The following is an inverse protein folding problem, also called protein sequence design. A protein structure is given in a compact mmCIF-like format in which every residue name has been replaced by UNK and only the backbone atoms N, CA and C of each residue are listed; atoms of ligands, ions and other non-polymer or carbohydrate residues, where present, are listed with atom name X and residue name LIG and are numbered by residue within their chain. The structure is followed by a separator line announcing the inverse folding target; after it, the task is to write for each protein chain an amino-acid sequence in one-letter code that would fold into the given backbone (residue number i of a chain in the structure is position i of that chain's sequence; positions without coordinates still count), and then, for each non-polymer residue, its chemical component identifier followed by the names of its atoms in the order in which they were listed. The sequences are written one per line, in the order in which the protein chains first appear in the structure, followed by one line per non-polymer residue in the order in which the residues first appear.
data_IF_212346747029
#
_entry.id   IF_212346747029
#
_cell.length_a   1.000
_cell.length_b   1.000
_cell.length_c   1.000
_cell.angle_alpha   90.00
_cell.angle_beta   90.00
_cell.angle_gamma   90.00
#
_symmetry.space_group_name_H-M   'P 1'
#
loop_
_entity.id
_entity.type
_entity.pdbx_description
1 polymer ?
#
# COMPACT_ATOMS: atom_id res chain seq x y z
N UNK A 1 -5.58 35.03 57.10
CA UNK A 1 -5.80 36.82 57.11
C UNK A 1 -7.03 37.26 56.45
N UNK A 2 -7.78 37.01 55.21
CA UNK A 2 -9.06 37.02 54.65
C UNK A 2 -10.01 37.29 55.34
N UNK A 3 -10.31 35.77 56.51
CA UNK A 3 -11.42 36.34 57.36
C UNK A 3 -11.33 36.98 58.05
N UNK A 4 -10.23 37.92 58.42
CA UNK A 4 -10.15 39.40 59.43
C UNK A 4 -10.19 40.18 58.63
N UNK A 5 -10.39 40.57 57.35
CA UNK A 5 -10.12 41.38 56.24
C UNK A 5 -11.82 41.77 56.11
N UNK A 6 -12.52 40.91 55.80
CA UNK A 6 -14.07 40.76 55.48
C UNK A 6 -14.65 40.80 57.11
N UNK A 7 -13.97 40.49 58.15
CA UNK A 7 -15.02 41.15 59.18
C UNK A 7 -14.37 42.78 59.34
N UNK A 8 -13.20 42.95 59.34
CA UNK A 8 -13.29 44.59 59.54
C UNK A 8 -14.08 45.29 58.14
N UNK A 9 -14.40 45.26 57.48
CA UNK A 9 -15.57 45.70 56.05
C UNK A 9 -16.78 45.58 56.75
N UNK A 10 -17.65 44.65 57.16
CA UNK A 10 -18.71 44.22 57.98
C UNK A 10 -19.06 45.07 58.88
N UNK A 11 -17.58 46.21 59.94
CA UNK A 11 -18.21 46.37 61.04
C UNK A 11 -18.17 47.89 60.51
N UNK A 12 -19.39 48.33 60.52
CA UNK A 12 -19.44 49.82 59.51
C UNK A 12 -18.54 50.83 60.13
N UNK A 13 -18.40 51.72 59.17
CA UNK A 13 -17.80 53.28 59.49
C UNK A 13 -17.49 53.73 60.50
N UNK A 14 -15.88 53.53 61.20
CA UNK A 14 -15.16 54.36 61.47
C UNK A 14 -14.13 54.63 60.59
N UNK A 15 -13.06 56.39 60.85
CA UNK A 15 -12.70 56.71 60.18
C UNK A 15 -11.42 55.90 59.95
N UNK A 16 -10.85 55.44 59.47
CA UNK A 16 -9.64 54.30 59.11
C UNK A 16 -8.74 55.50 58.98
N UNK A 17 -7.45 55.92 59.82
CA UNK A 17 -6.38 56.43 60.17
C UNK A 17 -5.93 56.07 58.56
N UNK A 18 -5.52 57.14 57.22
CA UNK A 18 -5.10 57.56 56.36
C UNK A 18 -3.84 56.22 55.98
N UNK A 19 -3.12 56.55 56.82
CA UNK A 19 -1.62 55.50 56.86
C UNK A 19 -2.19 53.57 57.05
N UNK A 20 -3.28 53.74 57.83
CA UNK A 20 -4.07 52.12 57.93
C UNK A 20 -4.72 51.94 56.15
N UNK A 21 -4.68 52.60 55.45
CA UNK A 21 -5.22 52.71 54.33
C UNK A 21 -4.53 52.48 52.90
N UNK A 22 -3.29 52.91 53.26
CA UNK A 22 -2.41 52.79 52.17
C UNK A 22 -1.74 51.15 52.85
N UNK A 23 -1.21 50.76 53.99
CA UNK A 23 -0.55 49.67 54.16
C UNK A 23 -1.87 47.92 53.85
N UNK A 24 -3.18 48.86 54.30
CA UNK A 24 -4.03 47.75 53.50
C UNK A 24 -4.03 47.72 51.83
N UNK A 25 -3.52 48.58 51.06
CA UNK A 25 -3.45 48.60 49.66
C UNK A 25 -2.52 48.25 49.23
N UNK A 26 -1.26 48.22 49.69
CA UNK A 26 -0.23 47.62 49.50
C UNK A 26 0.00 45.95 49.76
N UNK A 27 -0.55 45.31 51.31
CA UNK A 27 -1.15 43.67 51.33
C UNK A 27 -2.24 43.32 50.15
N UNK A 28 -3.21 44.17 49.96
CA UNK A 28 -4.12 43.55 48.76
C UNK A 28 -3.25 43.37 47.59
N UNK A 29 -2.42 44.54 47.29
CA UNK A 29 -1.46 44.58 45.58
C UNK A 29 -0.57 43.03 45.47
N UNK A 30 -0.19 43.04 46.96
CA UNK A 30 0.67 41.91 46.96
C UNK A 30 0.21 40.41 47.04
N UNK A 31 -0.88 40.11 47.81
CA UNK A 31 -1.80 39.36 47.57
C UNK A 31 -2.44 38.66 46.12
N UNK A 32 -2.69 40.16 45.40
CA UNK A 32 -3.29 39.99 43.81
C UNK A 32 -2.29 39.47 42.74
N UNK A 33 -1.08 39.67 43.15
CA UNK A 33 0.10 39.73 42.55
C UNK A 33 0.58 37.94 42.76
N UNK A 34 0.69 37.53 44.13
CA UNK A 34 0.97 35.76 44.40
C UNK A 34 0.02 34.75 43.75
N UNK A 35 -1.78 35.77 43.56
CA UNK A 35 -2.90 35.00 43.09
C UNK A 35 -2.38 34.53 41.70
N UNK A 36 -1.95 35.89 41.03
CA UNK A 36 -1.22 35.69 39.55
C UNK A 36 -0.66 34.65 39.09
N UNK A 37 0.48 35.14 40.14
CA UNK A 37 1.59 33.77 39.69
C UNK A 37 1.48 32.27 40.26
N UNK A 38 0.25 32.07 41.64
CA UNK A 38 -0.44 31.03 41.38
C UNK A 38 -0.80 30.33 40.14
N UNK A 39 -1.69 31.19 39.80
CA UNK A 39 -2.51 31.42 38.11
C UNK A 39 -1.58 30.47 37.23
N UNK A 40 -0.53 31.27 37.56
CA UNK A 40 0.38 31.24 35.95
C UNK A 40 1.24 29.84 36.13
N UNK A 41 1.32 29.57 37.47
CA UNK A 41 2.06 28.19 38.33
C UNK A 41 1.06 27.10 37.53
N UNK A 42 -0.69 27.68 38.38
CA UNK A 42 -1.41 26.29 37.78
C UNK A 42 -1.53 25.71 36.40
N UNK A 43 -1.47 27.17 35.58
CA UNK A 43 -1.51 26.48 34.02
C UNK A 43 -0.61 25.87 33.56
N UNK A 44 0.44 25.97 33.66
CA UNK A 44 1.39 25.34 33.63
C UNK A 44 1.92 24.04 34.35
N UNK A 45 0.97 23.82 35.47
CA UNK A 45 0.80 22.67 36.12
C UNK A 45 -0.19 22.13 35.60
N UNK A 46 -1.36 22.38 35.01
CA UNK A 46 -2.62 21.56 34.31
C UNK A 46 -1.75 20.46 33.31
N UNK A 47 -1.98 19.12 33.53
CA UNK A 47 -1.15 18.04 33.00
C UNK A 47 -2.25 18.53 31.15
N UNK A 48 -1.65 19.04 30.41
CA UNK A 48 -2.01 19.07 29.14
C UNK A 48 -2.24 17.70 28.88
N UNK A 49 -3.78 16.82 29.34
CA UNK A 49 -3.96 15.50 29.09
C UNK A 49 -4.24 15.60 27.74
N UNK A 50 -3.00 15.04 27.04
CA UNK A 50 -2.94 14.97 25.56
C UNK A 50 -3.74 13.82 25.32
N UNK A 51 -4.95 14.47 24.42
CA UNK A 51 -5.89 13.86 24.34
C UNK A 51 -5.37 12.14 23.43
N UNK A 52 -5.18 11.46 24.28
CA UNK A 52 -5.03 9.94 23.86
C UNK A 52 -5.59 9.27 22.98
N UNK A 53 -5.72 9.23 21.31
CA UNK A 53 -6.51 9.23 20.66
C UNK A 53 -6.46 7.39 20.68
N UNK A 54 -7.48 6.81 20.68
CA UNK A 54 -8.15 5.48 21.04
C UNK A 54 -7.96 4.65 19.59
N UNK A 55 -8.08 3.40 19.52
CA UNK A 55 -7.95 2.35 18.69
C UNK A 55 -9.07 2.48 18.01
N UNK A 56 -10.39 2.92 18.43
CA UNK A 56 -11.49 2.80 17.48
C UNK A 56 -11.21 4.38 17.04
N UNK A 57 -10.69 5.71 17.35
CA UNK A 57 -10.58 6.94 16.40
C UNK A 57 -9.69 6.65 15.24
N UNK A 58 -8.17 5.96 15.56
CA UNK A 58 -7.10 5.92 15.02
C UNK A 58 -7.76 4.71 13.77
N UNK A 59 -8.64 3.64 13.97
CA UNK A 59 -9.68 3.11 12.98
C UNK A 59 -10.46 4.15 11.72
N UNK A 60 -11.18 4.89 12.81
CA UNK A 60 -12.00 5.60 11.59
C UNK A 60 -11.12 7.11 10.95
N UNK A 61 -9.61 7.66 11.01
CA UNK A 61 -8.75 8.24 10.66
C UNK A 61 -8.18 7.30 9.54
N UNK A 62 -7.65 5.88 9.71
CA UNK A 62 -7.11 4.92 8.54
C UNK A 62 -8.53 4.94 7.64
N UNK A 63 -9.92 4.39 8.02
CA UNK A 63 -11.54 4.53 6.82
C UNK A 63 -11.22 6.01 6.27
N UNK A 64 -11.24 7.26 7.17
CA UNK A 64 -11.05 8.70 6.58
C UNK A 64 -9.72 8.95 5.48
N UNK A 65 -8.60 8.31 5.40
CA UNK A 65 -7.52 8.67 5.33
C UNK A 65 -7.27 9.57 5.86
N UNK A 66 -7.50 10.20 7.14
CA UNK A 66 -7.28 11.46 7.77
C UNK A 66 -5.34 11.38 7.90
N UNK A 67 -4.77 11.37 6.71
CA UNK A 67 -2.88 10.99 7.27
C UNK A 67 -2.53 11.64 8.46
N UNK A 68 -3.16 13.20 8.63
CA UNK A 68 -2.62 13.98 9.79
C UNK A 68 -3.33 13.13 11.01
N UNK A 69 -4.29 12.59 11.57
CA UNK A 69 -4.46 12.02 11.98
C UNK A 69 -3.61 10.60 12.69
N UNK A 70 -3.51 9.93 11.46
CA UNK A 70 -2.73 8.38 11.66
C UNK A 70 -0.86 9.19 12.19
N UNK A 71 -0.58 9.83 11.58
CA UNK A 71 1.05 10.73 11.55
C UNK A 71 0.99 11.33 13.44
N UNK A 72 -0.37 11.53 13.92
CA UNK A 72 0.22 12.52 15.22
C UNK A 72 -0.34 11.19 15.86
N UNK A 73 -0.77 10.29 15.93
CA UNK A 73 -1.16 9.07 16.84
C UNK A 73 0.06 7.86 16.41
N UNK A 74 0.47 7.70 15.69
CA UNK A 74 1.90 7.48 15.43
C UNK A 74 3.51 7.90 16.20
N UNK A 75 3.36 9.23 16.00
CA UNK A 75 4.38 10.34 16.80
C UNK A 75 4.01 10.03 18.21
N UNK A 76 2.61 9.99 18.91
CA UNK A 76 2.66 9.84 20.27
C UNK A 76 2.65 8.77 21.17
N UNK A 77 1.93 7.28 20.11
CA UNK A 77 2.14 6.15 20.57
C UNK A 77 2.21 4.62 19.86
N UNK A 78 3.34 4.75 19.40
CA UNK A 78 3.18 3.59 17.82
C UNK A 78 2.72 2.42 18.15
N UNK A 79 3.43 2.00 19.58
CA UNK A 79 3.79 0.79 20.06
C UNK A 79 2.08 0.03 20.23
N UNK A 80 1.27 1.19 20.85
CA UNK A 80 -0.29 0.81 21.20
C UNK A 80 -1.00 1.14 19.76
N UNK A 81 -0.39 1.38 18.57
CA UNK A 81 -1.10 0.89 17.24
C UNK A 81 -0.88 -0.40 16.49
N UNK A 82 0.46 -0.06 16.40
CA UNK A 82 1.04 -1.24 15.49
C UNK A 82 1.68 -2.75 16.07
N UNK A 83 1.09 -2.70 17.22
CA UNK A 83 0.91 -4.30 18.28
C UNK A 83 -0.18 -4.53 18.18
N UNK A 84 -1.34 -3.90 17.85
CA UNK A 84 -2.99 -3.80 18.46
C UNK A 84 -3.10 -5.31 17.24
N UNK A 85 -4.02 -5.87 17.86
CA UNK A 85 -4.47 -6.88 16.85
C UNK A 85 -5.87 -6.44 16.61
N UNK A 86 -6.29 -6.40 14.91
CA UNK A 86 -6.75 -5.57 14.00
C UNK A 86 -8.12 -7.02 14.10
N UNK A 87 -7.95 -8.34 13.96
CA UNK A 87 -9.11 -8.94 14.51
C UNK A 87 -10.34 -9.11 14.09
N UNK A 88 -10.79 -7.99 14.75
CA UNK A 88 -12.12 -7.60 15.14
C UNK A 88 -13.19 -6.57 14.63
N UNK A 89 -12.34 -6.29 13.56
CA UNK A 89 -12.29 -5.41 12.48
C UNK A 89 -12.62 -5.23 11.31
N UNK A 90 -12.05 -6.32 10.68
CA UNK A 90 -11.90 -7.37 9.09
C UNK A 90 -13.33 -8.15 8.85
N UNK A 91 -14.03 -7.27 8.39
CA UNK A 91 -15.64 -8.46 7.87
C UNK A 91 -15.01 -9.89 7.37
N UNK A 92 -15.17 -10.74 7.94
CA UNK A 92 -14.99 -12.45 7.67
C UNK A 92 -13.52 -12.71 8.05
N UNK A 93 -12.59 -11.71 8.98
CA UNK A 93 -11.51 -12.30 9.35
C UNK A 93 -11.72 -13.25 10.18
N UNK A 94 -11.13 -14.48 10.56
CA UNK A 94 -10.98 -15.00 11.40
C UNK A 94 -9.39 -15.27 11.79
N UNK A 95 -9.15 -14.48 12.91
CA UNK A 95 -7.61 -14.51 13.04
C UNK A 95 -7.20 -13.66 13.42
N UNK A 96 -5.73 -13.11 13.51
CA UNK A 96 -4.95 -12.07 14.00
C UNK A 96 -4.40 -11.06 12.69
N UNK A 97 -4.98 -9.92 13.00
CA UNK A 97 -4.88 -9.46 11.99
C UNK A 97 -3.87 -8.13 12.14
N UNK A 98 -2.56 -7.37 12.14
CA UNK A 98 -2.27 -6.69 11.72
C UNK A 98 -2.53 -5.44 11.05
N UNK A 99 -2.24 -3.85 11.15
CA UNK A 99 -2.71 -2.98 10.79
C UNK A 99 -2.06 -2.62 9.37
N UNK A 100 -1.51 -3.36 8.69
CA UNK A 100 -1.01 -3.62 7.19
C UNK A 100 -1.75 -4.61 6.45
N UNK A 101 -2.71 -5.62 6.94
CA UNK A 101 -3.62 -6.65 5.95
C UNK A 101 -4.92 -5.46 6.24
N UNK A 102 -5.15 -4.39 7.31
CA UNK A 102 -6.56 -3.60 7.67
C UNK A 102 -6.41 -2.51 6.34
N UNK A 103 -4.89 -1.98 6.06
CA UNK A 103 -4.51 -0.84 5.40
C UNK A 103 -4.74 -1.31 4.12
N UNK A 104 -4.15 -2.59 4.06
CA UNK A 104 -4.87 -3.35 2.42
C UNK A 104 -6.39 -3.34 1.97
N UNK A 105 -6.90 -4.41 2.87
CA UNK A 105 -8.05 -4.27 2.85
C UNK A 105 -9.11 -2.83 2.59
N UNK A 106 -8.62 -1.79 3.30
CA UNK A 106 -9.89 -0.84 3.57
C UNK A 106 -9.55 0.53 2.52
N UNK A 107 -8.36 0.31 1.75
CA UNK A 107 -8.05 1.47 0.68
C UNK A 107 -9.11 0.91 -0.29
N UNK A 108 -10.02 1.68 -0.22
CA UNK A 108 -11.16 1.64 -1.60
C UNK A 108 -10.66 2.71 -2.72
N UNK A 109 -10.24 3.77 -1.94
CA UNK A 109 -9.82 5.08 -2.76
C UNK A 109 -8.08 4.50 -3.47
N UNK A 110 -7.60 3.93 -2.51
CA UNK A 110 -5.92 3.62 -3.29
C UNK A 110 -5.09 5.02 -3.20
N UNK A 111 -5.46 6.07 -2.40
CA UNK A 111 -4.97 7.35 -2.47
C UNK A 111 -3.82 7.51 -1.54
N UNK A 112 -3.87 6.84 -0.56
CA UNK A 112 -3.00 6.77 0.44
C UNK A 112 -2.30 5.64 1.18
N UNK A 113 -2.69 4.36 0.68
CA UNK A 113 -2.19 3.10 0.97
C UNK A 113 -0.53 3.42 1.20
N UNK A 114 0.49 3.86 -0.01
CA UNK A 114 1.19 3.95 -0.17
C UNK A 114 1.87 4.78 1.06
N UNK A 115 1.59 6.12 1.10
CA UNK A 115 1.93 6.89 2.56
C UNK A 115 1.75 6.17 3.68
N UNK A 116 0.59 5.68 3.64
CA UNK A 116 0.55 5.70 5.58
C UNK A 116 1.40 4.02 5.59
N UNK A 117 1.63 3.24 4.00
CA UNK A 117 2.58 2.00 4.45
C UNK A 117 4.19 2.81 4.87
N UNK A 118 4.31 3.67 4.20
CA UNK A 118 6.01 4.97 4.36
C UNK A 118 5.36 5.52 5.57
N UNK A 119 4.51 6.01 6.39
CA UNK A 119 4.59 6.92 7.54
C UNK A 119 4.86 5.36 8.74
N UNK A 120 3.78 4.54 8.25
CA UNK A 120 4.55 3.12 9.37
C UNK A 120 5.95 2.92 9.30
N UNK A 121 6.70 2.83 7.81
CA UNK A 121 7.93 2.24 7.71
C UNK A 121 8.81 3.17 8.28
N UNK A 122 8.68 4.85 8.05
CA UNK A 122 8.99 5.81 8.87
C UNK A 122 8.76 6.00 10.31
N UNK A 123 7.91 5.35 11.81
CA UNK A 123 7.35 5.23 12.50
C UNK A 123 8.43 4.26 13.17
N UNK A 124 8.61 3.18 12.53
CA UNK A 124 9.18 1.69 13.10
C UNK A 124 9.59 0.55 11.98
N UNK A 125 10.42 0.70 11.16
CA UNK A 125 11.10 -0.14 9.90
C UNK A 125 10.91 -1.33 10.29
N UNK A 126 11.75 -1.83 11.35
CA UNK A 126 11.55 -3.28 12.35
C UNK A 126 10.39 -3.47 12.27
N UNK A 127 9.25 -3.43 13.07
CA UNK A 127 8.02 -3.39 13.61
C UNK A 127 7.26 -3.83 11.51
N UNK A 128 7.71 -2.97 10.55
CA UNK A 128 7.03 -2.73 9.94
C UNK A 128 6.93 -3.94 8.91
N UNK A 129 8.65 -4.37 8.82
CA UNK A 129 9.05 -5.70 8.22
C UNK A 129 8.87 -6.88 9.35
N UNK A 130 8.28 -6.70 9.92
CA UNK A 130 8.24 -8.01 10.76
C UNK A 130 6.15 -8.08 10.85
N UNK A 131 5.97 -7.35 10.62
CA UNK A 131 4.46 -7.08 10.36
C UNK A 131 4.17 -7.39 9.03
N UNK A 132 4.57 -7.16 7.65
CA UNK A 132 4.44 -7.22 5.99
C UNK A 132 4.61 -8.69 5.88
N UNK A 133 5.58 -9.23 6.47
CA UNK A 133 6.20 -10.94 6.25
C UNK A 133 5.22 -11.71 7.24
N UNK A 134 4.02 -10.86 7.98
CA UNK A 134 3.27 -11.70 9.07
C UNK A 134 2.02 -12.26 8.05
N UNK A 135 1.80 -13.65 8.28
CA UNK A 135 0.28 -13.93 7.60
C UNK A 135 -0.59 -13.60 8.73
N UNK A 136 -1.96 -13.67 8.34
CA UNK A 136 -2.96 -13.88 8.82
C UNK A 136 -3.28 -15.45 9.00
N UNK A 137 -4.51 -15.46 9.96
CA UNK A 137 -4.85 -16.83 10.39
C UNK A 137 -5.41 -17.55 8.81
N UNK A 138 -5.44 -17.07 7.41
CA UNK A 138 -5.86 -17.41 6.06
C UNK A 138 -4.86 -17.54 5.62
N UNK A 139 -3.40 -17.92 6.14
CA UNK A 139 -2.14 -17.75 5.40
C UNK A 139 -1.36 -17.27 4.31
N UNK A 140 -2.76 -15.46 4.64
CA UNK A 140 -2.25 -14.56 3.73
C UNK A 140 -1.41 -13.33 4.00
N UNK A 141 -0.68 -12.73 3.46
CA UNK A 141 0.06 -11.73 3.65
C UNK A 141 -0.42 -10.31 3.19
N UNK A 142 -0.20 -9.21 4.08
CA UNK A 142 -0.32 -7.70 3.53
C UNK A 142 -0.84 -7.71 2.12
N UNK A 143 0.77 -7.71 1.49
CA UNK A 143 1.10 -7.89 0.20
C UNK A 143 0.35 -8.50 -0.87
N UNK A 144 -0.12 -9.41 -0.60
CA UNK A 144 -1.34 -10.64 -1.02
C UNK A 144 -2.28 -9.42 -1.83
N UNK A 145 -3.50 -9.13 -0.64
CA UNK A 145 -4.47 -7.97 -0.40
C UNK A 145 -4.03 -6.81 -1.72
N UNK A 146 -3.15 -6.47 -1.28
CA UNK A 146 -2.10 -5.53 -2.30
C UNK A 146 -2.21 -5.36 -3.69
N UNK A 147 -1.67 -6.76 -3.88
CA UNK A 147 -2.05 -7.17 -5.10
C UNK A 147 -3.57 -7.44 -5.59
N UNK A 148 -4.13 -8.31 -5.10
CA UNK A 148 -5.58 -8.56 -5.11
C UNK A 148 -6.33 -7.26 -5.95
N UNK A 149 -6.19 -6.23 -4.89
CA UNK A 149 -6.85 -4.99 -5.02
C UNK A 149 -5.84 -4.34 -6.11
N UNK A 150 -4.70 -4.37 -6.89
CA UNK A 150 -4.52 -3.80 -7.86
C UNK A 150 -3.38 -2.74 -7.07
N UNK A 151 -2.97 -2.42 -6.17
CA UNK A 151 -2.37 -1.01 -5.39
C UNK A 151 -1.06 -0.83 -6.52
N UNK A 152 -0.31 -0.61 -7.62
CA UNK A 152 0.86 0.00 -7.86
C UNK A 152 1.74 -0.09 -6.81
N UNK A 153 1.58 1.36 -6.39
CA UNK A 153 1.99 1.94 -5.54
C UNK A 153 2.79 2.00 -4.42
N UNK A 154 1.84 0.53 -3.87
CA UNK A 154 1.67 0.33 -2.48
C UNK A 154 2.80 -0.98 -2.68
N UNK A 155 2.56 -2.11 -4.10
CA UNK A 155 3.19 -3.02 -4.26
C UNK A 155 4.92 -2.53 -4.65
N UNK A 156 5.16 -2.05 -5.45
CA UNK A 156 6.39 -1.51 -6.11
C UNK A 156 6.84 -0.57 -4.42
N UNK A 157 6.11 0.15 -3.37
CA UNK A 157 7.17 0.24 -2.16
C UNK A 157 7.40 -0.74 -1.54
N UNK A 158 6.22 -1.85 -1.58
CA UNK A 158 6.86 -3.08 -0.41
C UNK A 158 7.83 -3.92 -1.31
N UNK A 159 8.30 -3.89 -2.54
CA UNK A 159 9.49 -4.77 -3.29
C UNK A 159 10.61 -3.63 -3.17
N UNK A 160 10.50 -1.97 -3.02
CA UNK A 160 11.42 -1.38 -3.23
C UNK A 160 12.25 -1.49 -1.15
N UNK A 161 11.10 -1.89 -0.14
CA UNK A 161 11.63 -2.53 1.39
C UNK A 161 12.60 -3.50 1.17
N UNK A 162 12.53 -4.23 0.27
CA UNK A 162 13.24 -6.01 -0.16
C UNK A 162 12.13 -6.80 0.21
N UNK A 163 10.90 -6.75 -0.07
CA UNK A 163 9.87 -7.74 0.27
C UNK A 163 9.67 -8.48 -1.30
N UNK A 164 10.26 -10.06 -1.19
CA UNK A 164 10.07 -10.58 -2.72
C UNK A 164 9.25 -11.82 -2.83
N UNK A 165 9.28 -12.39 -3.54
CA UNK A 165 8.41 -13.62 -4.04
C UNK A 165 8.88 -14.83 -2.89
N UNK A 166 10.06 -14.91 -2.31
CA UNK A 166 10.23 -16.19 -0.95
C UNK A 166 9.93 -15.19 0.30
N UNK A 167 9.79 -14.28 0.34
CA UNK A 167 9.34 -13.56 1.86
C UNK A 167 8.04 -12.34 1.58
N UNK A 168 6.95 -12.88 1.55
CA UNK A 168 5.70 -11.75 1.69
C UNK A 168 5.09 -11.59 0.18
N UNK A 169 5.13 -12.40 -0.54
CA UNK A 169 4.29 -12.31 -1.98
C UNK A 169 3.88 -13.93 -1.77
N UNK A 170 2.79 -14.28 -1.82
CA UNK A 170 2.65 -15.51 -2.32
C UNK A 170 2.60 -15.87 -3.74
N UNK A 171 3.16 -16.62 -3.91
CA UNK A 171 3.84 -17.06 -5.86
C UNK A 171 2.18 -17.22 -6.44
N UNK A 172 1.75 -18.05 -5.69
CA UNK A 172 0.14 -18.32 -6.86
C UNK A 172 -0.69 -17.14 -6.79
N UNK A 173 -1.17 -16.65 -5.71
CA UNK A 173 -1.60 -14.94 -6.02
C UNK A 173 -1.00 -13.79 -6.92
N UNK A 174 0.08 -13.89 -6.80
CA UNK A 174 1.32 -13.28 -7.47
C UNK A 174 1.18 -13.77 -9.39
N UNK A 175 1.47 -15.09 -9.65
CA UNK A 175 1.09 -15.58 -10.87
C UNK A 175 -0.75 -15.10 -11.17
N UNK A 176 -1.58 -15.75 -10.53
CA UNK A 176 -2.70 -15.94 -10.70
C UNK A 176 -3.57 -14.31 -11.35
N UNK A 177 -2.50 -12.93 -10.20
CA UNK A 177 -2.83 -11.57 -10.32
C UNK A 177 -2.16 -11.37 -11.34
N UNK A 178 -1.06 -11.94 -12.11
CA UNK A 178 -0.43 -11.48 -13.60
C UNK A 178 -0.89 -11.70 -14.94
N UNK A 179 -1.35 -12.80 -14.37
CA UNK A 179 -2.21 -13.57 -15.73
C UNK A 179 -3.47 -12.60 -16.20
N UNK A 180 -4.45 -12.25 -15.21
CA UNK A 180 -5.46 -11.65 -14.86
C UNK A 180 -5.38 -10.00 -15.41
N UNK A 181 -4.09 -9.80 -14.91
CA UNK A 181 -3.93 -7.79 -15.33
C UNK A 181 -3.57 -8.22 -17.13
N UNK A 182 -3.00 -9.45 -17.55
CA UNK A 182 -2.99 -9.21 -19.05
C UNK A 182 -4.15 -9.54 -19.83
N UNK A 183 -5.01 -10.15 -19.22
CA UNK A 183 -6.43 -10.68 -19.69
C UNK A 183 -7.77 -9.15 -19.58
N UNK A 184 -7.40 -9.08 -18.71
CA UNK A 184 -7.90 -7.33 -18.28
C UNK A 184 -7.03 -6.07 -18.68
N UNK A 185 -6.16 -5.89 -19.30
CA UNK A 185 -5.50 -4.98 -19.71
C UNK A 185 -5.15 -4.20 -18.89
N UNK A 186 -4.91 -4.71 -17.74
CA UNK A 186 -4.28 -3.65 -16.79
C UNK A 186 -2.39 -3.74 -16.94
N UNK A 187 -1.44 -2.48 -18.02
CA UNK A 187 -0.50 -2.84 -17.85
C UNK A 187 0.20 -2.29 -17.04
N UNK A 188 -0.23 -1.38 -16.32
CA UNK A 188 0.73 -1.05 -14.93
C UNK A 188 1.19 -2.02 -14.26
N UNK A 189 -0.30 -2.78 -13.35
CA UNK A 189 0.17 -4.03 -12.91
C UNK A 189 0.90 -4.85 -13.00
N UNK A 190 0.66 -5.23 -14.23
CA UNK A 190 1.21 -6.15 -15.43
C UNK A 190 3.03 -5.90 -15.15
N UNK A 191 3.44 -4.73 -15.56
CA UNK A 191 4.63 -4.37 -15.07
C UNK A 191 5.12 -4.54 -13.88
N UNK A 192 4.56 -3.99 -13.16
CA UNK A 192 4.38 -3.90 -11.26
C UNK A 192 4.80 -5.74 -10.95
N UNK A 193 4.02 -6.14 -11.26
CA UNK A 193 4.03 -7.65 -10.52
C UNK A 193 5.37 -8.42 -11.47
N UNK A 194 5.84 -8.60 -12.64
CA UNK A 194 6.54 -8.81 -13.83
C UNK A 194 8.12 -8.54 -13.20
N UNK A 195 8.41 -7.22 -12.01
CA UNK A 195 9.69 -6.83 -12.01
C UNK A 195 9.00 -8.04 -10.60
N UNK A 196 8.72 -8.15 -9.75
CA UNK A 196 8.76 -9.00 -8.96
C UNK A 196 9.11 -10.56 -9.15
N UNK A 197 8.27 -10.77 -10.17
CA UNK A 197 7.94 -12.64 -10.73
C UNK A 197 9.38 -12.81 -11.50
N UNK A 198 10.28 -11.56 -12.10
CA UNK A 198 11.63 -11.85 -12.95
C UNK A 198 12.50 -11.67 -11.74
N UNK A 199 12.65 -11.30 -10.67
CA UNK A 199 13.84 -11.02 -9.99
C UNK A 199 13.83 -12.50 -9.19
N UNK A 200 13.13 -13.09 -8.45
CA UNK A 200 12.64 -13.95 -7.33
C UNK A 200 12.43 -15.12 -8.18
N UNK A 201 11.64 -15.51 -9.69
CA UNK A 201 10.90 -16.34 -9.88
C UNK A 201 11.60 -17.53 -10.58
N UNK A 202 11.74 -18.72 -10.26
CA UNK A 202 11.35 -19.61 -11.75
C UNK A 202 10.64 -19.33 -12.71
N UNK A 203 11.58 -18.79 -13.72
CA UNK A 203 10.55 -17.43 -15.12
C UNK A 203 9.78 -18.79 -15.96
N UNK A 204 10.67 -20.22 -16.11
CA UNK A 204 9.07 -21.10 -16.28
C UNK A 204 7.94 -21.45 -16.14
N UNK A 205 7.32 -21.35 -14.56
CA UNK A 205 6.33 -20.92 -13.98
C UNK A 205 5.27 -20.46 -14.13
N UNK A 206 5.58 -18.83 -14.66
CA UNK A 206 4.45 -17.96 -15.30
C UNK A 206 4.19 -18.87 -16.68
N UNK A 207 4.80 -19.51 -17.56
CA UNK A 207 4.63 -19.68 -18.86
C UNK A 207 3.87 -21.71 -18.98
N UNK A 208 4.41 -21.58 -17.45
CA UNK A 208 3.81 -23.56 -17.61
C UNK A 208 2.36 -23.72 -17.24
N UNK A 209 1.62 -22.59 -16.30
CA UNK A 209 0.31 -22.98 -15.74
C UNK A 209 -0.77 -22.16 -16.45
N UNK A 210 -0.10 -21.10 -17.31
CA UNK A 210 -1.51 -20.56 -18.17
C UNK A 210 -2.19 -22.00 -18.83
N UNK A 211 -3.11 -21.84 -19.14
CA UNK A 211 -4.19 -22.74 -20.21
C UNK A 211 -3.64 -23.62 -20.99
N UNK A 212 -3.71 -25.53 -20.97
CA UNK A 212 -2.82 -25.71 -22.12
C UNK A 212 -2.46 -25.49 -23.19
N UNK A 213 -3.60 -24.98 -23.70
CA UNK A 213 -3.95 -24.30 -25.16
C UNK A 213 -3.79 -22.98 -25.60
N UNK A 214 -3.84 -21.86 -24.51
CA UNK A 214 -3.45 -20.58 -24.59
C UNK A 214 -2.21 -20.08 -23.67
N UNK A 215 -1.23 -19.49 -24.01
CA UNK A 215 -0.50 -18.81 -23.09
C UNK A 215 -0.77 -17.14 -23.28
N UNK A 216 -0.02 -16.62 -22.15
CA UNK A 216 0.08 -15.09 -22.02
C UNK A 216 0.36 -14.21 -23.18
N UNK A 217 1.12 -14.72 -24.11
CA UNK A 217 1.74 -14.44 -25.40
C UNK A 217 0.18 -14.36 -26.37
N UNK A 218 -0.28 -15.86 -26.65
CA UNK A 218 -1.64 -15.54 -27.38
C UNK A 218 -2.49 -14.75 -27.05
N UNK A 219 -2.63 -14.43 -25.72
CA UNK A 219 -3.47 -13.25 -25.32
C UNK A 219 -3.31 -11.98 -25.68
N UNK A 220 -2.02 -11.67 -25.34
CA UNK A 220 -1.57 -10.20 -25.81
C UNK A 220 -1.42 -9.72 -27.10
N UNK A 221 -1.22 -11.24 -27.99
CA UNK A 221 -1.36 -10.53 -29.61
C UNK A 221 -2.26 -10.55 -29.96
N UNK A 222 -3.57 -11.56 -29.61
CA UNK A 222 -5.07 -11.62 -29.63
C UNK A 222 -5.58 -10.31 -29.87
N UNK A 223 -5.18 -9.27 -28.36
CA UNK A 223 -5.62 -7.96 -27.87
C UNK A 223 -5.05 -6.81 -29.01
N UNK A 224 -4.16 -7.66 -29.66
CA UNK A 224 -3.36 -6.55 -30.69
C UNK A 224 -2.55 -5.49 -29.40
N UNK A 225 -2.35 -5.76 -28.24
CA UNK A 225 -1.34 -4.96 -26.69
C UNK A 225 0.01 -5.00 -27.29
N UNK A 226 0.45 -4.07 -28.09
CA UNK A 226 1.96 -4.00 -27.98
C UNK A 226 2.88 -4.30 -26.99
N UNK A 227 2.22 -3.53 -26.15
CA UNK A 227 2.99 -2.90 -24.40
C UNK A 227 3.48 -4.67 -23.61
N UNK A 228 2.35 -5.38 -23.88
CA UNK A 228 1.94 -7.06 -23.11
C UNK A 228 3.01 -7.51 -24.00
N UNK A 229 2.85 -7.96 -25.27
CA UNK A 229 3.78 -8.30 -26.11
C UNK A 229 5.08 -7.61 -25.79
N UNK A 230 5.41 -6.67 -25.67
CA UNK A 230 6.89 -6.11 -25.47
C UNK A 230 7.41 -6.96 -23.92
N UNK A 231 6.45 -6.42 -23.05
CA UNK A 231 6.74 -7.05 -21.92
C UNK A 231 7.22 -8.62 -21.60
N UNK A 232 6.35 -9.37 -22.21
CA UNK A 232 6.14 -10.48 -22.19
C UNK A 232 7.33 -11.30 -23.34
N UNK A 233 7.75 -10.88 -24.70
CA UNK A 233 9.06 -11.29 -24.95
C UNK A 233 9.86 -10.69 -24.35
N UNK A 234 10.32 -9.36 -23.18
CA UNK A 234 11.55 -9.27 -22.69
C UNK A 234 11.51 -10.29 -21.48
N UNK A 235 10.76 -11.24 -21.20
CA UNK A 235 11.02 -11.84 -20.04
C UNK A 235 10.87 -12.91 -19.81
N UNK A 236 9.50 -13.63 -20.82
CA UNK A 236 8.56 -14.78 -20.39
C UNK A 236 8.17 -15.46 -21.61
N UNK A 237 8.32 -15.43 -22.55
CA UNK A 237 7.79 -16.30 -23.95
C UNK A 237 8.89 -17.99 -24.87
N UNK A 238 8.29 -18.78 -24.68
CA UNK A 238 8.71 -19.50 -26.19
C UNK A 238 7.62 -19.66 -26.75
N UNK A 239 8.36 -19.02 -28.01
CA UNK A 239 7.58 -18.84 -29.06
C UNK A 239 6.74 -19.85 -30.52
N UNK A 240 7.56 -21.53 -29.88
CA UNK A 240 7.20 -22.06 -30.96
C UNK A 240 6.49 -23.26 -30.33
N UNK A 241 5.12 -22.56 -29.29
CA UNK A 241 3.86 -23.14 -29.14
C UNK A 241 2.86 -22.83 -30.38
N UNK A 242 2.16 -23.99 -30.57
CA UNK A 242 1.03 -23.91 -31.53
C UNK A 242 -0.51 -23.69 -30.92
N UNK A 243 -0.94 -23.08 -31.14
CA UNK A 243 -2.72 -22.97 -30.82
C UNK A 243 -3.96 -23.41 -31.91
N UNK A 244 -5.16 -23.74 -30.78
CA UNK A 244 -5.78 -24.51 -31.62
C UNK A 244 -6.55 -23.18 -32.36
N UNK A 245 -7.34 -23.41 -33.49
CA UNK A 245 -7.96 -22.48 -34.38
C UNK A 245 -9.39 -22.45 -34.44
N UNK A 246 -9.99 -22.06 -33.68
CA UNK A 246 -11.67 -22.18 -33.73
C UNK A 246 -12.54 -23.33 -32.80
N UNK A 247 -11.22 -24.40 -32.38
CA UNK A 247 -12.12 -25.37 -32.06
C UNK A 247 -11.92 -26.49 -33.14
N UNK A 248 -10.91 -26.21 -33.70
CA UNK A 248 -10.33 -27.45 -34.89
C UNK A 248 -9.21 -28.23 -34.45
N UNK A 249 -8.95 -29.37 -35.02
CA UNK A 249 -7.72 -29.59 -34.67
C UNK A 249 -6.58 -29.29 -35.31
N UNK A 250 -7.16 -27.86 -35.86
CA UNK A 250 -6.39 -27.28 -36.58
C UNK A 250 -5.15 -26.37 -35.85
N UNK A 251 -3.45 -26.19 -35.79
CA UNK A 251 -3.18 -25.70 -34.68
C UNK A 251 -2.09 -24.50 -35.66
N UNK A 252 -2.42 -23.40 -35.15
CA UNK A 252 -1.71 -22.46 -35.88
C UNK A 252 -0.52 -21.61 -34.83
N UNK A 253 0.15 -21.42 -35.61
CA UNK A 253 2.00 -20.91 -35.50
C UNK A 253 1.51 -19.35 -34.42
N UNK A 254 2.85 -18.95 -34.01
CA UNK A 254 2.50 -17.39 -33.71
C UNK A 254 2.40 -16.39 -34.73
N UNK A 255 3.06 -17.31 -35.95
CA UNK A 255 2.88 -16.14 -37.08
C UNK A 255 1.87 -15.93 -37.95
N UNK A 256 0.76 -16.91 -37.89
CA UNK A 256 -0.42 -17.29 -38.12
C UNK A 256 -1.25 -16.47 -37.25
N UNK A 257 -1.47 -16.89 -35.68
CA UNK A 257 -1.48 -15.47 -34.77
C UNK A 257 -1.72 -14.04 -35.12
N UNK A 258 -0.45 -13.90 -35.41
CA UNK A 258 0.15 -12.25 -35.94
C UNK A 258 -0.79 -11.98 -36.76
N UNK A 259 -1.28 -12.66 -37.81
CA UNK A 259 -1.73 -12.58 -39.69
C UNK A 259 -3.00 -12.57 -39.01
N UNK A 260 -4.08 -12.87 -37.66
CA UNK A 260 -5.93 -12.33 -37.45
C UNK A 260 -6.00 -11.25 -37.21
N UNK A 261 -4.03 -10.24 -36.79
CA UNK A 261 -4.67 -9.12 -36.56
C UNK A 261 -5.21 -8.32 -37.53
N UNK A 262 -5.89 -7.44 -37.51
CA UNK A 262 -6.64 -5.83 -38.71
C UNK A 262 -4.84 -6.13 -39.00
N UNK A 263 -4.86 -5.57 -40.35
CA UNK A 263 -3.82 -4.86 -41.06
C UNK A 263 -3.61 -3.35 -40.38
N UNK A 264 -2.51 -3.02 -40.02
CA UNK A 264 -2.19 -1.72 -39.54
C UNK A 264 -0.82 -1.41 -38.53
N UNK A 265 -0.49 -0.20 -37.94
CA UNK A 265 0.98 -0.26 -37.39
C UNK A 265 0.82 -0.88 -36.02
N UNK A 266 0.12 -1.59 -35.68
CA UNK A 266 -0.42 -2.18 -34.34
C UNK A 266 0.08 -3.85 -34.73
N UNK A 267 0.35 -4.71 -35.86
CA UNK A 267 0.52 -5.93 -36.39
C UNK A 267 1.60 -5.78 -36.83
N UNK A 268 2.26 -4.57 -37.65
CA UNK A 268 3.53 -4.74 -38.02
C UNK A 268 4.71 -4.58 -37.21
N UNK A 269 3.78 -3.98 -35.90
CA UNK A 269 4.93 -3.65 -34.77
C UNK A 269 5.28 -4.64 -33.95
N UNK A 270 4.13 -5.25 -33.34
CA UNK A 270 3.93 -6.63 -32.98
C UNK A 270 5.01 -8.13 -33.55
N UNK A 271 4.32 -7.89 -35.34
CA UNK A 271 5.21 -8.82 -36.18
C UNK A 271 7.07 -8.75 -36.11
N UNK A 272 7.08 -7.23 -36.32
CA UNK A 272 9.07 -7.11 -36.19
C UNK A 272 8.96 -7.74 -34.64
N UNK A 273 8.48 -7.46 -33.17
CA UNK A 273 9.14 -7.79 -32.06
C UNK A 273 9.30 -8.82 -32.02
N UNK A 274 8.52 -9.96 -32.77
CA UNK A 274 8.29 -11.38 -32.41
C UNK A 274 9.18 -12.00 -33.17
N UNK A 275 9.45 -11.56 -35.15
CA UNK A 275 10.59 -11.49 -35.52
C UNK A 275 12.00 -11.50 -34.76
N UNK A 276 12.04 -9.95 -34.35
CA UNK A 276 13.26 -9.78 -33.72
C UNK A 276 13.51 -10.65 -32.42
N UNK A 277 12.80 -11.11 -31.47
CA UNK A 277 12.54 -12.21 -30.89
C UNK A 277 13.53 -13.84 -30.88
N UNK A 278 12.28 -14.40 -32.17
CA UNK A 278 12.76 -15.38 -33.48
C UNK A 278 14.02 -15.87 -33.57
N UNK A 279 14.74 -15.04 -33.84
CA UNK A 279 15.97 -13.87 -34.83
C UNK A 279 17.03 -14.27 -33.63
N UNK A 280 17.32 -13.55 -32.58
CA UNK A 280 17.99 -13.69 -31.50
C UNK A 280 17.92 -14.35 -30.41
N UNK A 281 16.86 -15.69 -29.98
CA UNK A 281 17.07 -17.00 -29.75
C UNK A 281 17.45 -17.84 -30.29
N UNK A 282 18.01 -17.81 -31.74
CA UNK A 282 18.38 -19.14 -32.70
C UNK A 282 17.19 -20.12 -33.15
N UNK A 283 15.47 -19.41 -33.20
CA UNK A 283 14.89 -20.21 -33.31
C UNK A 283 14.68 -19.98 -35.46
N UNK A 284 15.70 -19.53 -35.27
CA UNK A 284 15.68 -18.92 -36.94
C UNK A 284 16.22 -20.52 -38.08
N UNK A 285 16.57 -21.39 -37.54
CA UNK A 285 16.82 -22.53 -38.21
C UNK A 285 15.77 -23.32 -38.74
N UNK A 286 14.17 -23.13 -38.27
CA UNK A 286 12.97 -23.36 -38.32
C UNK A 286 12.63 -22.54 -39.96
N UNK A 287 13.14 -21.59 -40.08
CA UNK A 287 12.45 -20.24 -41.02
C UNK A 287 12.80 -20.62 -41.95
N UNK A 288 14.13 -20.56 -42.66
CA UNK A 288 14.78 -20.75 -43.75
C UNK A 288 14.37 -21.77 -44.95
N UNK A 289 13.43 -23.07 -44.16
CA UNK A 289 13.41 -24.00 -44.94
C UNK A 289 11.76 -24.29 -45.26
N UNK A 290 10.83 -23.37 -44.84
CA UNK A 290 9.66 -23.16 -45.35
C UNK A 290 9.19 -22.61 -46.78
N UNK A 291 10.17 -22.27 -46.94
CA UNK A 291 9.88 -20.87 -48.45
C UNK A 291 10.67 -21.47 -49.31
N UNK A 292 11.58 -22.40 -49.50
CA UNK A 292 12.19 -22.75 -51.00
C UNK A 292 11.76 -24.41 -51.69
N UNK A 293 10.76 -24.22 -52.42
CA UNK A 293 10.19 -25.05 -53.75
C UNK A 293 11.07 -25.21 -54.53
N UNK A 294 11.67 -26.56 -53.90
CA UNK A 294 12.14 -27.26 -55.03
C UNK A 294 11.67 -28.50 -55.48
#
# INVERSE_FOLDING_TARGET
MLVILAFLISCGKQDVPSATHKVLNESLQELQNEVEELKISLREKEPTVKNIMTVSEFLVAVELNDFNAIKDALSHDKNRFLRYDFSNYIYNSKGSENILHLLAYRSKSGIFTKKILELIFEADGAMFSEMILKKNNSGIFPTDILIEEGRTDAINFAYEKGISLNNGFSEEILLTRFKLAIFNNELELAEVLSKIIGNDGDRSRILSKADPHFDLIYWAIYKGNVNFVRLLLSNYVYLGREYPQNNSEEKIGIKDLIDTLKEGEIKEEIKKRVLDKLVNTGYTRVYENQGVEK
#
